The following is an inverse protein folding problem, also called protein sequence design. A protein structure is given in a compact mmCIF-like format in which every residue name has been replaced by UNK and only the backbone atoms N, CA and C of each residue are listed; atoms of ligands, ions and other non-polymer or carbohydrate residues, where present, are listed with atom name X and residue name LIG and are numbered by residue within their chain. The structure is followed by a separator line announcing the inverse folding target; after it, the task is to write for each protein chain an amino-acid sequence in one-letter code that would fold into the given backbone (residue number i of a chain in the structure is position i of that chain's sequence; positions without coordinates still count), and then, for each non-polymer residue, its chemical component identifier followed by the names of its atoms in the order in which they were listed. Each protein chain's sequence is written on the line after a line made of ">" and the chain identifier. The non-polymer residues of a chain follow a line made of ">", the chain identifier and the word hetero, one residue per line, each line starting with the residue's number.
data_IF_758555661376
#
_entry.id   IF_758555661376
#
_cell.length_a   1.000
_cell.length_b   1.000
_cell.length_c   1.000
_cell.angle_alpha   90.00
_cell.angle_beta   90.00
_cell.angle_gamma   90.00
#
_symmetry.space_group_name_H-M   'P 1'
#
loop_
_entity.id
_entity.type
_entity.pdbx_description
1 polymer ?
#
# COMPACT_ATOMS: atom_id res chain seq x y z
N UNK A 1 19.89 -3.87 45.11
CA UNK A 1 20.79 -3.12 47.10
C UNK A 1 21.72 -2.43 45.32
N UNK A 2 22.05 -0.92 46.10
CA UNK A 2 22.98 -0.01 45.67
C UNK A 2 23.65 0.00 44.16
N UNK A 3 23.67 1.16 43.47
CA UNK A 3 23.63 2.75 43.22
C UNK A 3 24.96 2.65 42.94
N UNK A 4 25.76 3.80 42.34
CA UNK A 4 24.89 4.89 42.01
C UNK A 4 25.50 5.16 40.51
N UNK A 5 25.54 6.04 39.85
CA UNK A 5 24.61 7.76 40.22
C UNK A 5 24.33 8.00 38.32
N UNK A 6 24.31 9.39 38.28
CA UNK A 6 23.50 10.19 36.94
C UNK A 6 23.86 11.05 36.38
N UNK A 7 23.76 11.79 35.85
CA UNK A 7 23.65 13.52 35.44
C UNK A 7 25.10 13.94 34.30
N UNK A 8 24.15 13.93 32.87
CA UNK A 8 23.31 15.09 32.29
C UNK A 8 23.85 16.45 31.85
N UNK A 9 23.37 16.52 30.36
CA UNK A 9 23.02 18.44 29.97
C UNK A 9 24.64 18.58 29.22
N UNK A 10 24.37 18.52 27.95
CA UNK A 10 24.68 19.73 26.67
C UNK A 10 25.29 20.84 27.46
N UNK A 11 26.01 20.86 25.79
CA UNK A 11 27.15 22.27 25.38
C UNK A 11 26.90 23.10 24.28
N UNK A 12 26.31 23.68 23.58
CA UNK A 12 26.61 25.27 22.68
C UNK A 12 26.46 26.43 23.73
N UNK A 13 26.94 27.54 23.66
CA UNK A 13 27.86 27.92 22.06
C UNK A 13 28.93 29.11 22.93
N UNK A 14 29.59 29.72 21.94
CA UNK A 14 30.15 30.90 22.25
C UNK A 14 31.11 31.41 22.60
N UNK A 15 32.44 31.88 21.85
CA UNK A 15 32.79 33.15 21.03
C UNK A 15 34.66 33.35 21.56
N UNK A 16 35.09 34.03 20.92
CA UNK A 16 36.22 35.11 20.96
C UNK A 16 37.64 35.14 20.94
N UNK A 17 37.94 35.23 20.37
CA UNK A 17 39.67 36.19 20.30
C UNK A 17 41.06 35.34 20.19
N UNK A 18 41.52 35.96 19.21
CA UNK A 18 43.41 36.35 19.29
C UNK A 18 43.63 37.28 20.66
N UNK A 19 45.18 37.26 20.88
CA UNK A 19 46.22 37.41 19.68
C UNK A 19 47.88 37.05 19.84
N UNK A 20 48.48 36.42 19.14
CA UNK A 20 49.65 36.76 18.39
C UNK A 20 51.28 37.21 19.34
N UNK A 21 51.64 36.83 19.25
CA UNK A 21 53.47 37.28 19.39
C UNK A 21 54.15 36.16 19.76
N UNK A 22 55.39 36.58 18.78
CA UNK A 22 57.09 36.61 18.98
C UNK A 22 57.81 35.52 19.65
N UNK A 23 59.08 35.25 19.65
CA UNK A 23 60.60 35.33 18.71
C UNK A 23 61.70 34.83 19.67
N UNK A 24 62.72 34.27 18.30
CA UNK A 24 64.13 33.95 18.74
C UNK A 24 64.15 32.69 19.79
N UNK A 25 65.53 32.36 20.36
CA UNK A 25 66.60 32.91 19.15
C UNK A 25 67.45 31.24 19.52
N UNK A 26 68.45 31.22 18.42
CA UNK A 26 69.81 30.14 18.87
C UNK A 26 70.34 28.97 20.04
N UNK A 27 71.08 28.30 19.96
CA UNK A 27 72.14 27.49 19.03
C UNK A 27 72.59 26.31 19.83
N UNK A 28 73.46 25.65 18.85
CA UNK A 28 74.86 24.40 19.32
C UNK A 28 74.68 23.48 18.92
N UNK A 29 76.09 22.80 18.01
CA UNK A 29 75.94 21.43 17.65
C UNK A 29 77.22 21.29 18.47
N UNK A 30 78.11 20.16 19.35
CA UNK A 30 78.89 19.06 17.66
C UNK A 30 78.65 18.15 18.41
N UNK A 31 78.68 16.85 17.29
CA UNK A 31 79.63 15.46 16.86
C UNK A 31 79.79 14.63 18.30
N UNK A 32 79.58 13.41 17.80
CA UNK A 32 79.58 12.11 17.93
C UNK A 32 79.23 10.95 16.72
N UNK A 33 80.36 10.31 16.21
CA UNK A 33 80.15 9.14 15.26
C UNK A 33 80.07 7.87 15.31
N UNK A 34 79.48 7.11 14.63
CA UNK A 34 79.05 5.52 14.67
C UNK A 34 78.19 5.57 12.93
N UNK A 35 78.18 4.23 12.52
CA UNK A 35 78.16 4.13 11.33
C UNK A 35 76.63 3.42 10.79
N UNK A 36 75.98 3.28 10.38
CA UNK A 36 74.26 3.16 10.02
C UNK A 36 73.82 2.08 9.16
N UNK A 37 74.76 0.83 8.81
CA UNK A 37 74.24 0.23 8.20
C UNK A 37 73.77 -1.40 8.70
N UNK A 38 73.91 -1.93 10.23
CA UNK A 38 73.49 -2.82 10.98
C UNK A 38 72.52 -2.77 11.63
N UNK A 39 72.08 -1.49 12.02
CA UNK A 39 70.32 -1.25 12.48
C UNK A 39 69.33 -1.38 12.10
N UNK A 40 69.14 -0.72 10.63
CA UNK A 40 68.06 -0.93 10.02
C UNK A 40 67.54 -2.16 9.52
N UNK A 41 68.11 -3.25 9.08
CA UNK A 41 67.88 -4.35 8.43
C UNK A 41 66.58 -4.90 9.65
N UNK A 42 67.73 -5.18 11.07
CA UNK A 42 66.15 -5.74 12.07
C UNK A 42 65.49 -4.55 12.35
N UNK A 43 65.07 -3.83 12.27
CA UNK A 43 64.30 -2.54 12.66
C UNK A 43 63.07 -2.89 11.85
N UNK A 44 63.19 -3.16 10.23
CA UNK A 44 62.39 -3.54 8.58
C UNK A 44 61.69 -5.15 9.06
N UNK A 45 62.82 -6.05 9.52
CA UNK A 45 62.12 -7.45 9.87
C UNK A 45 61.28 -7.52 10.92
N UNK A 46 61.74 -6.60 12.13
CA UNK A 46 60.25 -6.99 13.13
C UNK A 46 59.15 -6.51 12.61
N UNK A 47 59.32 -5.14 12.30
CA UNK A 47 58.14 -4.03 11.92
C UNK A 47 57.27 -4.69 10.83
N UNK A 48 57.60 -5.80 9.58
CA UNK A 48 57.17 -6.67 9.03
C UNK A 48 56.43 -7.82 9.42
N UNK A 49 56.98 -8.36 10.26
CA UNK A 49 56.42 -9.33 11.34
C UNK A 49 55.52 -9.08 12.06
N UNK A 50 55.61 -7.91 12.78
CA UNK A 50 54.25 -7.52 13.65
C UNK A 50 53.64 -6.95 12.83
N UNK A 51 53.72 -6.47 11.57
CA UNK A 51 52.30 -5.95 11.09
C UNK A 51 51.88 -7.23 10.28
N UNK A 52 52.20 -8.14 9.71
CA UNK A 52 52.13 -9.77 9.01
C UNK A 52 50.91 -10.38 10.37
N UNK A 53 51.55 -10.32 11.33
CA UNK A 53 50.96 -11.25 12.70
C UNK A 53 49.80 -10.60 13.25
N UNK A 54 49.50 -9.01 13.03
CA UNK A 54 48.79 -8.18 13.35
C UNK A 54 47.57 -8.12 12.08
N UNK A 55 47.82 -8.44 10.81
CA UNK A 55 46.54 -8.47 9.71
C UNK A 55 46.03 -9.79 10.51
N UNK A 56 47.18 -11.07 10.10
CA UNK A 56 46.92 -12.16 10.56
C UNK A 56 45.41 -12.43 11.73
N UNK A 57 45.91 -11.64 12.94
CA UNK A 57 44.69 -11.60 13.72
C UNK A 57 43.72 -10.59 13.91
N UNK A 58 43.37 -9.55 12.84
CA UNK A 58 42.66 -9.13 12.25
C UNK A 58 41.37 -10.16 11.20
N UNK A 59 42.22 -10.77 10.39
CA UNK A 59 41.16 -11.66 9.44
C UNK A 59 40.55 -13.14 10.19
N UNK A 60 41.44 -13.09 11.75
CA UNK A 60 40.99 -14.05 12.21
C UNK A 60 39.98 -13.52 13.26
N UNK A 61 39.93 -12.54 13.52
CA UNK A 61 39.08 -12.26 14.22
C UNK A 61 37.26 -11.57 13.40
N UNK A 62 37.85 -11.56 12.37
CA UNK A 62 37.07 -11.16 11.18
C UNK A 62 36.34 -12.16 11.03
N UNK A 63 36.50 -13.47 10.20
CA UNK A 63 36.56 -14.70 10.25
C UNK A 63 35.19 -16.03 11.47
N UNK A 64 36.12 -15.46 12.47
CA UNK A 64 35.11 -15.63 13.45
C UNK A 64 34.20 -15.06 14.41
N UNK A 65 33.95 -13.66 14.01
CA UNK A 65 33.11 -12.93 13.98
C UNK A 65 31.71 -13.38 12.77
N UNK A 66 32.55 -13.30 11.63
CA UNK A 66 31.77 -13.86 10.22
C UNK A 66 30.56 -15.47 10.66
N UNK A 67 31.82 -16.15 11.31
CA UNK A 67 30.50 -17.39 11.30
C UNK A 67 30.01 -17.51 12.65
N UNK A 68 29.94 -16.93 13.97
CA UNK A 68 29.04 -16.47 14.83
C UNK A 68 27.92 -15.97 14.51
N UNK A 69 28.25 -14.74 13.42
CA UNK A 69 27.02 -13.87 12.67
C UNK A 69 25.88 -15.18 11.76
N UNK A 70 27.26 -15.89 10.62
CA UNK A 70 26.05 -16.59 9.93
C UNK A 70 25.31 -17.83 10.92
N UNK A 71 26.09 -18.59 11.96
CA UNK A 71 25.45 -19.47 12.50
C UNK A 71 24.26 -18.74 13.61
N UNK A 72 24.79 -17.46 14.26
CA UNK A 72 23.10 -16.69 14.67
C UNK A 72 21.81 -16.09 13.38
N UNK A 73 22.41 -16.07 12.57
CA UNK A 73 21.63 -15.49 11.05
C UNK A 73 20.92 -17.35 10.96
N UNK A 74 21.45 -17.91 10.57
CA UNK A 74 20.83 -19.57 10.47
C UNK A 74 19.99 -20.03 11.18
N UNK A 75 20.39 -20.03 12.90
CA UNK A 75 19.70 -20.54 14.13
C UNK A 75 18.44 -19.41 13.77
N UNK A 76 18.61 -18.39 13.63
CA UNK A 76 17.56 -17.54 14.05
C UNK A 76 16.17 -17.88 12.68
N UNK A 77 16.94 -18.13 11.83
CA UNK A 77 16.46 -18.83 10.32
C UNK A 77 15.68 -20.00 10.71
N UNK A 78 16.31 -21.23 11.21
CA UNK A 78 15.64 -22.47 11.74
C UNK A 78 14.82 -21.87 13.06
N UNK A 79 15.03 -21.69 13.52
CA UNK A 79 14.04 -21.29 14.53
C UNK A 79 12.38 -21.02 13.87
N UNK A 80 12.84 -19.52 13.38
CA UNK A 80 11.76 -19.10 12.11
C UNK A 80 11.06 -20.40 12.11
N UNK A 81 11.75 -21.02 11.01
CA UNK A 81 11.47 -22.61 9.50
C UNK A 81 10.97 -23.79 11.13
N UNK A 82 10.86 -23.93 12.22
CA UNK A 82 10.69 -24.99 12.74
C UNK A 82 9.34 -24.15 13.83
N UNK A 83 8.95 -23.36 13.82
CA UNK A 83 8.02 -22.58 14.53
C UNK A 83 7.13 -22.84 13.36
N UNK A 84 7.87 -21.91 12.53
CA UNK A 84 6.12 -22.15 11.05
C UNK A 84 5.71 -23.56 10.88
N UNK A 85 6.95 -24.70 11.29
CA UNK A 85 6.08 -26.08 11.02
C UNK A 85 5.41 -26.63 12.29
N UNK A 86 5.76 -25.95 13.28
CA UNK A 86 4.74 -26.80 14.45
C UNK A 86 3.61 -25.40 14.53
N UNK A 87 3.23 -24.02 13.59
CA UNK A 87 2.48 -23.63 13.44
C UNK A 87 1.58 -24.21 12.46
N UNK A 88 1.78 -25.03 11.42
CA UNK A 88 1.25 -25.73 10.74
C UNK A 88 0.73 -27.27 10.97
N UNK A 89 1.05 -27.28 12.12
CA UNK A 89 0.33 -28.55 12.71
C UNK A 89 -0.66 -28.64 13.55
N UNK A 90 -0.83 -27.11 13.32
CA UNK A 90 -2.29 -27.24 14.79
C UNK A 90 -3.83 -26.28 14.28
N UNK A 91 -3.87 -26.46 13.13
CA UNK A 91 -5.20 -25.96 11.99
C UNK A 91 -5.78 -26.81 11.53
N UNK A 92 -6.29 -28.15 12.10
CA UNK A 92 -7.65 -28.58 11.84
C UNK A 92 -8.66 -28.66 12.45
N UNK A 93 -9.69 -27.52 12.08
CA UNK A 93 -11.15 -27.96 12.79
C UNK A 93 -12.02 -28.06 11.73
N UNK A 94 -12.54 -28.77 11.51
CA UNK A 94 -13.53 -28.61 10.23
C UNK A 94 -14.88 -27.55 10.62
N UNK A 95 -15.21 -26.81 9.60
CA UNK A 95 -16.95 -27.18 9.26
C UNK A 95 -17.56 -26.55 9.79
N UNK A 96 -18.08 -25.16 10.14
CA UNK A 96 -19.12 -24.61 10.68
C UNK A 96 -19.68 -23.56 9.74
N UNK A 97 -20.36 -23.94 9.02
CA UNK A 97 -21.39 -23.66 8.07
C UNK A 97 -22.66 -24.10 7.46
N UNK A 98 -22.98 -24.64 8.39
CA UNK A 98 -24.54 -25.49 8.21
C UNK A 98 -25.57 -25.27 9.47
N UNK A 99 -25.18 -24.29 10.36
CA UNK A 99 -26.17 -24.59 11.59
C UNK A 99 -26.74 -23.00 11.49
N UNK A 100 -27.26 -22.28 10.71
CA UNK A 100 -28.07 -21.56 11.32
C UNK A 100 -29.37 -21.32 10.75
N UNK A 101 -29.46 -22.45 9.96
CA UNK A 101 -30.75 -22.42 9.14
C UNK A 101 -31.89 -24.34 9.98
N UNK A 102 -31.40 -24.70 10.75
CA UNK A 102 -31.87 -25.89 11.01
C UNK A 102 -32.59 -25.32 12.09
N UNK A 103 -32.86 -24.68 13.20
CA UNK A 103 -33.06 -24.15 14.06
C UNK A 103 -34.75 -23.97 13.82
N UNK A 104 -35.06 -23.13 12.79
CA UNK A 104 -36.27 -23.18 12.22
C UNK A 104 -37.52 -24.12 11.92
N UNK A 105 -36.74 -24.94 10.72
CA UNK A 105 -37.80 -26.29 10.75
C UNK A 105 -37.73 -26.96 11.84
N UNK A 106 -36.93 -27.39 12.97
CA UNK A 106 -36.99 -28.21 14.24
C UNK A 106 -38.09 -27.64 14.88
N UNK A 107 -38.27 -26.18 15.10
CA UNK A 107 -39.47 -25.83 15.53
C UNK A 107 -40.67 -25.94 15.11
N UNK A 108 -41.01 -26.04 13.78
CA UNK A 108 -42.01 -26.19 13.15
C UNK A 108 -42.47 -27.60 12.75
N UNK A 109 -41.50 -28.53 13.05
CA UNK A 109 -41.57 -30.04 13.63
C UNK A 109 -42.12 -30.65 14.71
N UNK A 110 -41.81 -29.40 15.55
CA UNK A 110 -42.13 -29.60 17.04
C UNK A 110 -44.01 -29.64 17.45
N UNK A 111 -44.42 -28.61 16.83
CA UNK A 111 -45.34 -28.43 16.86
C UNK A 111 -46.84 -29.46 16.01
N UNK A 112 -45.90 -29.93 15.25
CA UNK A 112 -46.91 -31.02 14.64
C UNK A 112 -46.93 -32.59 15.73
N UNK A 113 -46.43 -32.51 16.57
CA UNK A 113 -46.66 -34.06 17.07
C UNK A 113 -47.06 -34.08 18.48
N UNK A 114 -48.60 -33.34 18.57
CA UNK A 114 -49.34 -33.39 19.79
C UNK A 114 -50.56 -33.31 19.17
N UNK A 115 -51.11 -34.16 18.29
CA UNK A 115 -52.34 -34.43 18.06
C UNK A 115 -52.49 -35.67 18.21
N UNK A 116 -53.31 -37.01 19.01
CA UNK A 116 -53.54 -37.98 19.13
C UNK A 116 -54.86 -38.12 18.91
N UNK A 117 -55.09 -39.26 18.05
CA UNK A 117 -55.56 -40.16 18.07
C UNK A 117 -56.23 -41.05 16.75
N UNK A 118 -56.17 -42.71 17.25
CA UNK A 118 -56.56 -43.44 16.67
C UNK A 118 -57.59 -43.47 15.72
N UNK A 119 -57.95 -43.93 14.36
CA UNK A 119 -58.85 -45.42 14.10
C UNK A 119 -58.25 -46.40 12.73
N UNK A 120 -58.21 -47.40 12.97
CA UNK A 120 -57.91 -48.30 12.17
C UNK A 120 -57.72 -48.24 10.74
N UNK A 121 -56.75 -48.96 10.19
CA UNK A 121 -57.18 -50.32 8.69
C UNK A 121 -55.72 -50.35 8.44
N UNK A 122 -55.56 -51.64 7.80
CA UNK A 122 -54.97 -52.78 7.13
C UNK A 122 -55.26 -52.34 5.96
N UNK A 123 -54.04 -52.71 4.86
CA UNK A 123 -54.33 -53.04 3.56
C UNK A 123 -54.16 -52.05 2.32
N UNK A 124 -54.07 -51.67 1.16
CA UNK A 124 -52.89 -52.88 0.79
C UNK A 124 -52.95 -52.37 -1.00
N UNK A 125 -51.57 -51.81 -1.62
CA UNK A 125 -51.23 -51.57 -2.88
C UNK A 125 -52.28 -50.84 -3.94
N UNK A 126 -52.10 -49.66 -4.17
CA UNK A 126 -52.35 -49.62 -5.46
C UNK A 126 -51.49 -48.40 -6.27
N UNK A 127 -51.13 -48.36 -7.11
CA UNK A 127 -49.87 -47.32 -7.94
C UNK A 127 -51.10 -46.32 -8.67
N UNK A 128 -51.32 -44.83 -8.40
CA UNK A 128 -51.76 -43.80 -9.86
C UNK A 128 -50.97 -42.91 -9.18
N UNK A 129 -50.58 -42.28 -10.69
CA UNK A 129 -50.09 -40.69 -10.98
C UNK A 129 -50.03 -39.71 -9.09
N UNK A 130 -48.72 -39.41 -9.30
CA UNK A 130 -48.22 -37.91 -8.71
C UNK A 130 -47.88 -37.00 -9.56
N UNK A 131 -48.70 -35.96 -10.55
CA UNK A 131 -48.33 -35.12 -11.67
C UNK A 131 -47.28 -34.83 -10.71
N UNK A 132 -46.18 -34.10 -12.07
CA UNK A 132 -44.84 -33.42 -11.83
C UNK A 132 -45.28 -32.27 -11.50
N UNK A 133 -44.59 -31.49 -10.36
CA UNK A 133 -44.75 -30.29 -9.81
C UNK A 133 -44.31 -29.58 -10.39
N UNK A 134 -43.87 -28.01 -11.25
CA UNK A 134 -42.93 -27.97 -11.40
C UNK A 134 -41.86 -27.01 -10.24
N UNK A 135 -40.46 -27.97 -10.31
CA UNK A 135 -39.72 -26.91 -9.16
C UNK A 135 -39.32 -25.72 -9.87
N UNK A 136 -39.60 -24.44 -9.64
CA UNK A 136 -39.58 -23.19 -10.63
C UNK A 136 -38.56 -22.63 -9.23
N UNK A 137 -37.54 -21.51 -10.08
CA UNK A 137 -36.71 -20.96 -9.08
C UNK A 137 -35.33 -21.06 -8.58
N UNK A 138 -34.44 -21.58 -9.03
CA UNK A 138 -33.23 -21.87 -8.03
C UNK A 138 -33.13 -20.07 -7.35
N UNK A 139 -33.17 -20.53 -6.08
CA UNK A 139 -32.59 -19.25 -5.25
C UNK A 139 -31.58 -17.96 -5.45
N UNK A 140 -31.75 -17.21 -5.79
CA UNK A 140 -30.76 -16.47 -6.11
C UNK A 140 -29.25 -16.30 -4.92
N UNK A 141 -28.25 -16.50 -5.33
CA UNK A 141 -26.87 -17.03 -4.17
C UNK A 141 -26.76 -15.67 -4.44
N UNK A 142 -26.94 -14.60 -3.05
CA UNK A 142 -26.28 -13.26 -3.31
C UNK A 142 -25.35 -13.72 -2.00
N UNK A 143 -24.01 -13.26 -2.54
CA UNK A 143 -22.67 -13.26 -1.86
C UNK A 143 -22.42 -12.12 -1.69
N UNK A 144 -22.81 -12.17 -0.30
CA UNK A 144 -22.32 -11.06 0.71
C UNK A 144 -21.55 -10.69 1.41
N UNK A 145 -20.13 -11.56 1.30
CA UNK A 145 -18.99 -10.87 2.43
C UNK A 145 -18.66 -9.75 1.86
N UNK A 146 -18.42 -9.45 0.84
CA UNK A 146 -17.77 -8.08 0.50
C UNK A 146 -18.63 -6.93 0.14
N UNK A 147 -19.99 -7.23 0.81
CA UNK A 147 -20.99 -6.29 0.38
C UNK A 147 -20.76 -5.11 1.33
N UNK A 148 -20.69 -4.09 1.57
CA UNK A 148 -19.87 -3.02 2.42
C UNK A 148 -21.21 -2.40 3.51
N UNK A 149 -22.16 -2.93 3.61
CA UNK A 149 -22.90 -2.45 4.97
C UNK A 149 -23.06 -3.77 6.19
N UNK A 150 -22.05 -5.03 5.59
CA UNK A 150 -21.81 -5.79 6.69
C UNK A 150 -20.89 -5.09 7.90
N UNK A 151 -20.03 -3.82 7.23
CA UNK A 151 -19.50 -3.21 8.31
C UNK A 151 -19.49 -1.61 8.16
N UNK A 152 -19.47 -1.31 9.35
CA UNK A 152 -19.27 0.13 10.40
C UNK A 152 -17.94 1.07 9.95
N UNK A 153 -18.46 2.28 9.40
CA UNK A 153 -17.29 3.00 10.41
C UNK A 153 -17.39 3.35 11.50
N UNK A 154 -15.75 3.33 12.13
CA UNK A 154 -15.33 3.49 13.42
C UNK A 154 -14.65 5.12 12.79
N UNK A 155 -14.44 5.62 11.86
CA UNK A 155 -13.60 6.95 11.46
C UNK A 155 -14.05 6.95 9.89
N UNK A 156 -15.27 8.11 10.20
CA UNK A 156 -16.22 8.28 9.08
C UNK A 156 -16.39 9.73 8.22
N UNK A 157 -15.64 11.11 8.59
CA UNK A 157 -15.67 11.73 7.91
C UNK A 157 -16.84 12.50 7.38
N UNK A 158 -18.28 12.47 7.91
CA UNK A 158 -19.17 12.04 7.02
C UNK A 158 -19.43 13.40 6.35
N UNK A 159 -19.25 14.85 7.12
CA UNK A 159 -19.53 16.30 6.54
C UNK A 159 -18.44 16.97 5.25
N UNK A 160 -17.01 15.58 5.26
CA UNK A 160 -15.57 16.17 4.28
C UNK A 160 -15.90 16.71 3.21
N UNK A 161 -17.18 15.58 2.43
CA UNK A 161 -17.50 16.42 0.95
C UNK A 161 -18.18 17.45 0.73
N UNK A 162 -19.24 17.41 1.65
CA UNK A 162 -20.64 18.64 1.86
C UNK A 162 -19.69 19.67 2.25
N UNK A 163 -18.38 19.92 2.63
CA UNK A 163 -17.74 20.80 3.24
C UNK A 163 -17.00 21.49 1.71
N UNK A 164 -15.84 20.37 1.19
CA UNK A 164 -14.87 20.83 0.18
C UNK A 164 -15.56 20.76 -0.78
N UNK A 165 -17.03 20.11 -0.65
CA UNK A 165 -17.71 20.12 -2.49
C UNK A 165 -16.36 19.91 -3.45
N UNK A 166 -15.75 18.80 -3.37
CA UNK A 166 -14.74 18.10 -4.83
C UNK A 166 -15.11 18.47 -5.73
N UNK A 167 -14.43 18.00 -6.67
CA UNK A 167 -14.78 17.98 -8.19
C UNK A 167 -13.81 16.45 -8.05
N UNK A 168 -13.12 16.18 -7.69
CA UNK A 168 -11.95 14.65 -7.63
C UNK A 168 -12.18 14.03 -6.17
N UNK A 169 -12.55 13.19 -5.86
CA UNK A 169 -11.98 12.61 -4.06
C UNK A 169 -10.63 11.67 -5.04
N UNK A 170 -9.49 11.27 -4.18
CA UNK A 170 -8.42 10.53 -4.24
C UNK A 170 -8.84 9.74 -3.42
N UNK A 171 -9.41 8.34 -3.10
CA UNK A 171 -9.18 7.21 -2.16
C UNK A 171 -8.13 6.13 -2.34
N UNK A 172 -7.44 6.29 -0.89
CA UNK A 172 -6.40 6.00 -1.18
C UNK A 172 -6.22 4.87 -0.03
N UNK A 173 -6.66 3.54 -0.49
CA UNK A 173 -6.39 2.84 0.49
C UNK A 173 -5.37 2.35 0.79
N UNK A 174 -4.72 1.70 2.43
CA UNK A 174 -3.71 2.51 2.71
C UNK A 174 -3.73 1.24 4.35
N UNK A 175 -2.65 0.04 4.91
CA UNK A 175 -2.69 -0.26 6.16
C UNK A 175 -2.36 0.39 6.97
N UNK A 176 -3.16 0.40 8.06
CA UNK A 176 -3.18 1.24 9.41
C UNK A 176 -1.94 1.47 10.08
N UNK A 177 -0.84 0.83 9.62
CA UNK A 177 0.48 0.55 10.30
C UNK A 177 1.44 1.30 9.05
N UNK A 178 0.88 1.69 8.16
CA UNK A 178 1.54 2.39 7.15
C UNK A 178 1.50 4.17 6.80
N UNK A 179 1.84 4.37 8.08
CA UNK A 179 1.65 5.76 8.53
C UNK A 179 2.77 6.82 7.71
N UNK A 180 3.83 6.31 7.27
CA UNK A 180 5.11 6.82 6.29
C UNK A 180 4.29 7.12 5.08
N UNK A 181 3.81 6.07 4.64
CA UNK A 181 2.81 6.21 3.00
C UNK A 181 1.85 7.54 3.23
N UNK A 182 1.07 7.26 4.34
CA UNK A 182 0.34 8.29 4.56
C UNK A 182 0.97 9.67 4.12
N UNK A 183 1.78 10.13 5.47
CA UNK A 183 2.88 10.92 5.77
C UNK A 183 3.55 11.88 4.66
N UNK A 184 3.88 10.44 3.58
CA UNK A 184 4.70 10.81 2.24
C UNK A 184 3.49 11.66 1.43
N UNK A 185 2.54 11.20 1.08
CA UNK A 185 1.19 11.35 0.38
C UNK A 185 0.75 13.06 0.61
N UNK A 186 0.40 12.98 1.70
CA UNK A 186 0.10 14.10 2.57
C UNK A 186 0.94 14.94 2.15
N UNK A 187 2.86 15.19 1.72
CA UNK A 187 3.95 16.11 1.61
C UNK A 187 3.89 16.24 0.23
N UNK A 188 2.98 15.34 -0.66
CA UNK A 188 3.34 15.22 -2.04
C UNK A 188 2.10 15.93 -2.90
N UNK A 189 1.64 14.75 -3.32
CA UNK A 189 0.65 14.78 -4.18
C UNK A 189 -0.75 15.28 -3.67
N UNK A 190 -1.06 14.52 -2.18
CA UNK A 190 -2.14 14.95 -2.03
C UNK A 190 -2.25 15.92 -0.67
N UNK A 191 -1.30 17.16 -1.14
CA UNK A 191 -1.40 18.04 -0.43
C UNK A 191 -2.02 19.38 -1.94
N UNK A 192 -2.50 19.11 -2.80
CA UNK A 192 -2.57 19.53 -4.25
C UNK A 192 -4.17 20.06 -4.06
N UNK A 193 -4.43 20.04 -2.82
CA UNK A 193 -6.10 21.12 -2.73
C UNK A 193 -7.18 21.63 -3.66
N UNK A 194 -6.26 22.53 -4.98
CA UNK A 194 -6.94 23.06 -5.71
C UNK A 194 -6.13 22.92 -6.84
N UNK A 195 -6.57 22.29 -8.07
CA UNK A 195 -5.64 21.88 -9.66
C UNK A 195 -6.86 22.91 -10.81
N UNK A 196 -6.21 23.00 -11.48
CA UNK A 196 -7.17 23.98 -12.50
C UNK A 196 -8.51 24.29 -12.55
N UNK A 197 -8.44 24.95 -11.01
CA UNK A 197 -9.43 25.72 -10.35
C UNK A 197 -10.12 24.74 -10.21
N UNK A 198 -10.44 23.60 -9.45
CA UNK A 198 -11.37 22.56 -9.04
C UNK A 198 -10.58 22.13 -7.82
N UNK A 199 -11.39 21.84 -6.80
CA UNK A 199 -11.58 21.55 -5.53
C UNK A 199 -10.99 19.77 -5.68
N UNK A 200 -9.84 19.04 -5.38
CA UNK A 200 -9.43 17.82 -5.01
C UNK A 200 -9.71 17.65 -3.52
N UNK A 201 -9.95 16.25 -3.39
CA UNK A 201 -10.17 15.72 -1.56
C UNK A 201 -9.61 14.71 -1.56
N UNK A 202 -8.75 14.38 -0.48
CA UNK A 202 -7.73 13.32 -0.06
C UNK A 202 -8.87 12.57 0.84
N UNK A 203 -8.77 10.82 0.74
CA UNK A 203 -9.13 10.16 1.87
C UNK A 203 -8.57 8.77 1.84
N UNK A 204 -7.77 8.52 3.08
CA UNK A 204 -7.30 7.85 3.54
C UNK A 204 -8.07 6.20 3.88
N UNK A 205 -8.37 5.11 2.97
CA UNK A 205 -8.91 4.30 3.67
C UNK A 205 -8.25 2.94 4.65
N UNK A 206 -8.92 3.00 5.39
CA UNK A 206 -8.30 1.44 6.59
C UNK A 206 -8.99 0.94 6.92
N UNK A 207 -8.80 -0.53 7.17
CA UNK A 207 -9.88 -1.19 8.32
C UNK A 207 -9.10 -1.46 9.41
N UNK A 208 -9.50 -2.78 10.57
CA UNK A 208 -8.92 -2.81 11.76
C UNK A 208 -7.29 -2.87 11.52
N UNK A 209 -6.76 -2.70 12.56
CA UNK A 209 -5.06 -3.05 12.91
C UNK A 209 -5.02 -4.25 13.40
N UNK A 210 -4.05 -4.52 12.83
CA UNK A 210 -3.49 -6.35 13.12
C UNK A 210 -2.66 -6.76 14.39
N UNK A 211 -1.65 -6.59 13.94
CA UNK A 211 -0.44 -6.55 15.59
C UNK A 211 -0.40 -4.90 16.00
N UNK A 212 -0.26 -5.05 17.72
CA UNK A 212 -0.45 -3.82 18.50
C UNK A 212 -1.46 -3.71 18.53
N UNK A 213 -2.84 -3.91 17.98
CA UNK A 213 -4.11 -3.26 17.60
C UNK A 213 -4.69 -2.12 17.96
N UNK A 214 -4.64 -2.62 20.02
CA UNK A 214 -4.83 -1.40 20.84
C UNK A 214 -4.02 -0.03 20.49
N UNK A 215 -2.93 0.22 20.32
CA UNK A 215 -1.99 0.95 20.36
C UNK A 215 -1.90 1.31 18.92
N UNK A 216 -2.21 0.83 17.84
CA UNK A 216 -2.32 1.18 16.88
C UNK A 216 -3.72 2.32 16.29
N UNK A 217 -4.55 1.33 17.05
CA UNK A 217 -6.01 2.00 17.04
C UNK A 217 -6.14 3.90 17.91
N UNK A 218 -5.43 3.82 18.84
CA UNK A 218 -4.80 4.81 19.21
C UNK A 218 -3.93 5.71 18.67
N UNK A 219 -3.36 5.68 18.10
CA UNK A 219 -2.53 6.26 17.19
C UNK A 219 -3.14 6.26 15.45
N UNK A 220 -3.76 5.95 15.15
CA UNK A 220 -4.75 6.19 14.33
C UNK A 220 -5.80 7.45 14.60
N UNK A 221 -6.25 7.40 15.94
CA UNK A 221 -7.49 8.40 16.15
C UNK A 221 -6.56 9.30 16.90
N UNK A 222 -5.40 9.94 17.24
CA UNK A 222 -4.88 11.10 17.23
C UNK A 222 -4.00 11.53 15.91
N UNK A 223 -4.21 10.64 14.57
CA UNK A 223 -3.98 10.70 13.40
C UNK A 223 -4.89 11.75 12.69
N UNK A 224 -6.25 10.98 13.42
CA UNK A 224 -7.74 11.34 12.77
C UNK A 224 -8.21 12.99 13.29
N UNK A 225 -7.70 12.93 14.67
CA UNK A 225 -7.56 14.52 15.28
C UNK A 225 -6.94 15.48 14.70
N UNK A 226 -5.37 15.45 14.23
CA UNK A 226 -5.07 16.39 13.18
C UNK A 226 -5.16 16.01 11.86
N UNK A 227 -5.53 15.77 11.31
CA UNK A 227 -6.07 15.36 9.80
C UNK A 227 -7.02 15.57 9.16
N UNK A 228 -7.99 14.77 9.89
CA UNK A 228 -9.10 14.84 9.33
C UNK A 228 -9.63 14.23 7.91
N UNK A 229 -8.77 13.12 7.33
CA UNK A 229 -8.91 12.61 6.32
C UNK A 229 -8.91 11.25 6.09
N UNK A 230 -8.98 10.44 7.31
CA UNK A 230 -8.80 8.54 7.45
C UNK A 230 -10.70 8.68 7.52
N UNK A 231 -10.99 7.31 6.85
CA UNK A 231 -12.08 6.77 6.97
C UNK A 231 -11.47 5.67 7.39
N UNK A 232 -12.21 4.58 8.39
CA UNK A 232 -12.16 3.29 8.80
C UNK A 232 -13.12 2.79 8.95
N UNK A 233 -13.54 1.60 8.46
CA UNK A 233 -14.31 0.51 9.09
C UNK A 233 -14.14 -0.84 9.47
N UNK A 234 -14.94 -1.78 10.24
CA UNK A 234 -14.41 -2.80 11.26
C UNK A 234 -14.16 -4.12 10.53
N UNK A 235 -13.43 -4.08 9.46
CA UNK A 235 -13.35 -5.26 8.41
C UNK A 235 -11.97 -5.66 9.28
N UNK A 236 -11.14 -6.96 8.93
CA UNK A 236 -9.71 -6.97 9.23
C UNK A 236 -9.04 -6.79 8.24
N UNK A 237 -7.81 -5.95 8.34
CA UNK A 237 -7.20 -5.07 7.03
C UNK A 237 -6.42 -6.12 6.39
N UNK A 238 -6.66 -6.97 5.43
CA UNK A 238 -5.63 -7.72 4.76
C UNK A 238 -5.84 -7.56 3.53
N UNK A 239 -4.29 -8.44 2.52
CA UNK A 239 -4.33 -8.24 1.05
C UNK A 239 -5.97 -9.02 0.35
N UNK A 240 -6.27 -10.07 1.27
CA UNK A 240 -6.89 -10.95 0.46
C UNK A 240 -8.86 -10.26 1.03
N UNK A 241 -8.39 -9.13 1.64
CA UNK A 241 -9.99 -8.18 2.20
C UNK A 241 -9.69 -6.79 1.56
N UNK A 242 -8.64 -6.84 0.71
CA UNK A 242 -8.69 -5.58 0.02
C UNK A 242 -10.11 -5.37 -1.51
N UNK A 243 -10.55 -6.33 -1.44
CA UNK A 243 -11.90 -6.38 -2.16
C UNK A 243 -13.05 -5.84 -0.87
N UNK A 244 -13.13 -5.94 0.25
CA UNK A 244 -14.12 -5.79 1.55
C UNK A 244 -13.44 -4.32 1.25
N UNK A 245 -12.31 -3.61 1.34
CA UNK A 245 -12.13 -2.40 1.33
C UNK A 245 -12.32 -1.79 0.06
N UNK A 246 -12.31 -2.00 -1.19
CA UNK A 246 -12.94 -1.21 -2.19
C UNK A 246 -14.57 -0.93 -1.85
N UNK A 247 -14.49 -1.88 -1.83
CA UNK A 247 -16.66 -1.47 -1.77
C UNK A 247 -17.28 -0.99 -0.23
N UNK A 248 -16.28 -0.74 0.85
CA UNK A 248 -16.03 -0.03 1.59
C UNK A 248 -15.70 1.99 0.84
N UNK A 249 -14.84 1.44 0.22
CA UNK A 249 -14.78 2.88 -0.09
C UNK A 249 -15.68 3.38 -1.35
N UNK A 250 -16.65 2.53 -2.16
CA UNK A 250 -17.11 2.76 -3.42
C UNK A 250 -18.43 3.41 -1.98
N UNK A 251 -19.12 2.77 -1.03
CA UNK A 251 -20.16 2.99 -0.55
C UNK A 251 -20.09 4.36 0.12
N UNK A 252 -18.99 4.45 0.55
CA UNK A 252 -18.57 6.17 1.14
C UNK A 252 -18.24 7.16 -0.18
N UNK A 253 -18.08 6.77 -0.99
CA UNK A 253 -18.26 7.69 -2.34
C UNK A 253 -19.65 8.17 -2.22
N UNK A 254 -20.48 6.73 -2.54
CA UNK A 254 -21.73 7.04 -2.98
C UNK A 254 -22.83 7.17 -1.74
N UNK A 255 -22.54 7.17 -0.65
CA UNK A 255 -23.11 7.69 0.30
C UNK A 255 -22.83 8.84 0.50
N UNK A 256 -21.52 9.55 0.91
CA UNK A 256 -21.11 10.66 1.98
C UNK A 256 -20.85 11.62 0.65
N UNK A 257 -20.21 11.04 -0.69
CA UNK A 257 -19.68 11.99 -1.25
C UNK A 257 -20.66 12.65 -2.96
N UNK A 258 -21.70 12.28 -2.96
CA UNK A 258 -22.12 11.75 -4.17
C UNK A 258 -22.48 13.17 -4.95
N UNK A 259 -22.38 14.31 -4.51
CA UNK A 259 -21.61 15.10 -5.59
C UNK A 259 -20.34 15.71 -5.94
N UNK A 260 -19.14 14.79 -5.79
CA UNK A 260 -18.15 14.78 -6.18
C UNK A 260 -18.27 13.94 -7.81
N UNK A 261 -17.86 15.01 -8.95
CA UNK A 261 -17.90 14.45 -10.36
C UNK A 261 -17.71 13.36 -10.47
N UNK A 262 -15.58 13.13 -10.52
CA UNK A 262 -14.94 11.91 -10.49
C UNK A 262 -14.22 11.43 -9.23
N UNK A 263 -13.92 10.26 -9.07
CA UNK A 263 -13.01 9.45 -7.77
C UNK A 263 -12.32 9.03 -8.33
N UNK A 264 -11.33 8.79 -7.81
CA UNK A 264 -9.79 7.88 -8.13
C UNK A 264 -9.19 7.02 -7.04
N UNK A 265 -9.88 5.87 -7.11
CA UNK A 265 -8.57 4.55 -6.49
C UNK A 265 -7.20 4.54 -6.66
N UNK A 266 -6.55 4.89 -6.07
CA UNK A 266 -5.06 4.90 -6.09
C UNK A 266 -4.35 4.14 -4.98
N UNK A 267 -3.48 3.64 -5.77
CA UNK A 267 -2.46 2.89 -4.24
C UNK A 267 -1.44 3.25 -3.44
N UNK A 268 -1.37 3.17 -2.02
CA UNK A 268 -0.28 4.08 -1.27
C UNK A 268 1.35 4.03 -1.68
N UNK A 269 1.78 3.71 -2.76
CA UNK A 269 2.68 3.09 -2.91
C UNK A 269 3.12 4.29 -4.52
N UNK A 270 2.30 4.79 -4.66
CA UNK A 270 1.59 5.60 -6.51
C UNK A 270 2.00 7.16 -6.06
N UNK A 271 2.87 7.42 -7.73
CA UNK A 271 3.17 8.84 -7.82
C UNK A 271 2.31 9.14 -8.37
N UNK A 272 1.56 10.42 -8.22
CA UNK A 272 0.61 10.80 -9.27
C UNK A 272 1.10 12.34 -9.35
N UNK A 273 0.42 12.65 -10.83
CA UNK A 273 0.27 14.04 -11.05
C UNK A 273 -0.68 14.49 -12.14
N UNK A 274 -1.27 15.41 -10.40
CA UNK A 274 -2.85 15.89 -10.59
C UNK A 274 -3.02 16.72 -11.90
N UNK A 275 -1.78 17.29 -12.12
CA UNK A 275 -1.92 18.67 -13.48
C UNK A 275 -2.69 17.41 -14.68
N UNK A 276 -1.72 16.30 -14.96
CA UNK A 276 -2.05 15.06 -15.79
C UNK A 276 -3.65 14.53 -15.78
N UNK A 277 -3.79 14.17 -14.76
CA UNK A 277 -5.09 14.06 -14.39
C UNK A 277 -6.25 14.66 -14.59
N UNK A 278 -6.19 15.78 -13.75
CA UNK A 278 -7.16 16.87 -14.36
C UNK A 278 -7.60 17.16 -15.63
N UNK A 279 -6.12 17.33 -16.64
CA UNK A 279 -6.37 17.48 -18.14
C UNK A 279 -7.23 16.74 -18.24
N UNK A 280 -6.61 15.90 -18.31
CA UNK A 280 -7.48 13.87 -18.34
C UNK A 280 -9.32 14.53 -18.59
N UNK A 281 -9.85 15.11 -17.12
CA UNK A 281 -10.89 15.10 -16.45
C UNK A 281 -11.55 16.22 -17.01
N UNK A 282 -11.36 17.58 -17.32
CA UNK A 282 -11.64 18.62 -17.95
C UNK A 282 -11.92 18.65 -19.38
N UNK A 283 -11.12 17.53 -19.92
CA UNK A 283 -11.47 17.44 -22.04
C UNK A 283 -12.97 17.44 -21.77
N UNK A 284 -13.29 18.04 -22.99
CA UNK A 284 -15.14 18.13 -23.42
C UNK A 284 -15.55 16.82 -23.97
N UNK A 285 -14.38 15.85 -24.31
CA UNK A 285 -14.76 14.49 -24.21
C UNK A 285 -14.67 13.39 -23.64
N UNK A 286 -14.65 13.83 -22.19
CA UNK A 286 -14.24 13.19 -21.22
C UNK A 286 -15.75 12.75 -20.97
N UNK A 287 -16.57 11.38 -20.49
CA UNK A 287 -17.84 11.04 -20.31
C UNK A 287 -17.57 11.42 -18.62
N UNK A 288 -18.85 11.84 -17.86
CA UNK A 288 -19.16 12.22 -16.87
C UNK A 288 -20.13 11.36 -16.14
N UNK A 289 -20.36 10.41 -16.80
CA UNK A 289 -21.48 9.49 -16.16
C UNK A 289 -21.05 8.33 -16.75
N UNK A 290 -21.25 7.01 -16.18
CA UNK A 290 -20.65 5.71 -16.54
C UNK A 290 -19.46 5.48 -17.21
N UNK A 291 -18.66 6.03 -16.73
CA UNK A 291 -16.79 6.24 -17.31
C UNK A 291 -16.15 5.95 -16.01
N UNK A 292 -15.07 5.28 -16.81
CA UNK A 292 -14.03 4.45 -15.88
C UNK A 292 -12.90 4.10 -17.03
N UNK A 293 -11.43 5.09 -16.62
CA UNK A 293 -10.30 4.92 -17.11
C UNK A 293 -8.87 4.31 -16.22
N UNK A 294 -7.88 3.99 -16.96
CA UNK A 294 -7.06 3.72 -16.37
C UNK A 294 -5.71 2.75 -17.03
N UNK A 295 -5.10 1.81 -16.19
CA UNK A 295 -4.29 0.76 -17.17
C UNK A 295 -5.06 -0.60 -17.50
N UNK A 296 -5.76 0.03 -19.05
CA UNK A 296 -6.69 -1.66 -19.30
C UNK A 296 -5.80 -2.84 -19.04
N UNK A 297 -6.84 -3.80 -18.66
CA UNK A 297 -5.83 -4.96 -18.84
C UNK A 297 -7.52 -6.06 -19.66
N UNK A 298 -6.79 -6.82 -20.17
CA UNK A 298 -7.44 -7.47 -21.19
C UNK A 298 -7.00 -9.32 -21.66
N UNK A 299 -7.74 -10.17 -21.48
CA UNK A 299 -7.48 -11.63 -21.64
C UNK A 299 -6.68 -12.23 -20.37
N UNK A 300 -6.43 -11.67 -19.12
CA UNK A 300 -5.83 -11.78 -18.47
C UNK A 300 -6.10 -13.35 -17.42
N UNK A 301 -5.46 -14.38 -17.44
CA UNK A 301 -5.86 -15.55 -16.96
C UNK A 301 -5.93 -15.86 -15.59
N UNK A 302 -6.73 -16.58 -14.86
CA UNK A 302 -7.09 -16.24 -13.64
C UNK A 302 -6.30 -17.27 -13.29
N UNK A 303 -5.35 -16.86 -11.90
CA UNK A 303 -4.12 -18.03 -11.69
C UNK A 303 -4.79 -18.76 -10.42
N UNK A 304 -4.32 -20.04 -10.98
CA UNK A 304 -5.00 -21.31 -10.27
C UNK A 304 -3.96 -22.11 -9.50
N UNK A 305 -2.56 -21.84 -9.19
CA UNK A 305 -1.70 -22.29 -8.48
C UNK A 305 -1.90 -21.96 -7.08
N UNK A 306 -1.94 -22.45 -5.97
CA UNK A 306 -2.19 -21.88 -4.92
C UNK A 306 -1.43 -21.51 -4.09
N UNK A 307 0.33 -21.73 -4.82
CA UNK A 307 1.52 -21.14 -4.13
C UNK A 307 1.66 -19.63 -4.69
N UNK A 308 0.84 -19.04 -5.54
CA UNK A 308 0.97 -18.01 -6.02
C UNK A 308 -0.26 -16.69 -5.40
N UNK A 309 0.54 -15.61 -4.91
CA UNK A 309 -0.37 -14.39 -3.76
C UNK A 309 -1.13 -13.86 -4.92
N UNK A 310 -1.86 -14.40 -5.97
CA UNK A 310 -2.46 -13.80 -7.00
C UNK A 310 -3.35 -15.47 -7.12
N UNK A 311 -3.15 -15.96 -6.27
CA UNK A 311 -4.50 -17.46 -6.16
C UNK A 311 -5.88 -17.02 -6.15
N UNK A 312 -6.92 -17.71 -7.29
CA UNK A 312 -7.84 -17.57 -7.06
C UNK A 312 -9.02 -19.10 -7.09
N UNK A 313 -9.48 -19.39 -6.29
CA UNK A 313 -10.33 -20.90 -6.62
C UNK A 313 -11.12 -20.84 -7.15
N UNK A 314 -11.12 -21.76 -7.98
CA UNK A 314 -12.50 -21.81 -9.04
C UNK A 314 -13.80 -22.04 -7.97
N UNK A 315 -14.11 -22.14 -7.27
CA UNK A 315 -15.20 -22.06 -6.12
C UNK A 315 -15.31 -20.82 -5.76
N UNK A 316 -14.34 -19.52 -6.12
CA UNK A 316 -14.94 -18.23 -5.92
C UNK A 316 -15.17 -17.49 -7.38
N UNK A 317 -14.40 -18.09 -8.25
CA UNK A 317 -14.44 -17.25 -9.66
C UNK A 317 -14.20 -18.60 -10.66
N UNK A 318 -14.92 -19.01 -11.39
CA UNK A 318 -15.27 -20.42 -12.14
C UNK A 318 -14.63 -20.19 -13.68
N UNK A 319 -14.78 -18.96 -14.31
CA UNK A 319 -14.39 -18.65 -15.52
C UNK A 319 -12.66 -19.08 -15.48
N UNK A 320 -12.17 -19.22 -16.57
CA UNK A 320 -10.38 -19.20 -16.61
C UNK A 320 -9.77 -18.19 -16.72
N UNK A 321 -10.90 -16.65 -17.25
CA UNK A 321 -10.36 -15.75 -17.41
C UNK A 321 -11.03 -14.39 -16.82
N UNK A 322 -10.31 -13.52 -16.43
CA UNK A 322 -10.74 -12.26 -15.65
C UNK A 322 -12.03 -11.35 -16.94
N UNK A 323 -12.88 -10.55 -16.66
CA UNK A 323 -12.98 -9.55 -17.37
C UNK A 323 -12.63 -8.58 -17.96
N UNK A 324 -12.66 -7.59 -18.97
CA UNK A 324 -11.67 -6.31 -18.90
C UNK A 324 -11.63 -5.58 -17.43
N UNK A 325 -10.55 -5.35 -17.19
CA UNK A 325 -10.43 -4.49 -15.84
C UNK A 325 -9.49 -3.80 -16.20
N UNK A 326 -9.21 -2.85 -14.86
CA UNK A 326 -8.19 -1.70 -14.73
C UNK A 326 -7.03 -1.91 -13.81
N UNK A 327 -5.78 -2.23 -13.89
CA UNK A 327 -4.94 -2.57 -13.22
C UNK A 327 -5.15 -1.73 -11.70
N UNK A 328 -4.92 -2.42 -10.35
CA UNK A 328 -5.37 -2.41 -9.13
C UNK A 328 -4.34 -0.24 -8.62
N UNK A 329 -2.84 -0.44 -9.61
CA UNK A 329 -1.97 0.45 -9.29
C UNK A 329 -2.67 1.96 -9.24
N UNK A 330 -3.81 2.43 -9.83
CA UNK A 330 -5.14 3.27 -9.59
C UNK A 330 -6.23 3.49 -11.13
N UNK A 331 -7.04 3.98 -10.61
CA UNK A 331 -8.28 3.85 -11.91
C UNK A 331 -9.04 4.94 -11.21
N UNK A 332 -9.26 5.79 -12.14
CA UNK A 332 -10.65 6.88 -12.13
C UNK A 332 -12.03 6.66 -13.12
N UNK A 333 -12.73 6.95 -12.30
CA UNK A 333 -14.21 6.64 -12.45
C UNK A 333 -14.94 7.83 -12.24
N UNK A 334 -16.16 8.05 -13.11
CA UNK A 334 -17.48 9.13 -12.62
C UNK A 334 -18.04 8.61 -11.33
N UNK A 335 -18.22 9.64 -10.91
CA UNK A 335 -18.69 9.24 -9.14
C UNK A 335 -20.10 8.24 -9.28
N UNK A 336 -21.04 8.40 -10.26
CA UNK A 336 -22.16 8.14 -10.38
C UNK A 336 -22.03 6.04 -10.31
N UNK A 337 -20.82 5.94 -10.77
CA UNK A 337 -20.24 4.17 -10.66
C UNK A 337 -20.47 3.85 -9.22
N UNK A 338 -20.08 4.82 -8.14
CA UNK A 338 -19.82 4.33 -6.67
C UNK A 338 -21.33 3.59 -6.35
N UNK A 339 -22.05 4.34 -6.52
CA UNK A 339 -23.10 3.14 -6.08
C UNK A 339 -23.79 2.30 -7.12
N UNK A 340 -23.77 2.32 -8.26
CA UNK A 340 -24.09 1.06 -9.29
C UNK A 340 -23.02 0.20 -8.79
N UNK A 341 -21.47 0.17 -8.75
CA UNK A 341 -20.98 -1.32 -8.10
C UNK A 341 -21.11 -1.67 -6.95
N UNK A 342 -21.32 -0.87 -5.78
CA UNK A 342 -22.17 -1.30 -4.91
C UNK A 342 -23.57 -2.00 -4.91
N UNK A 343 -24.04 -1.56 -5.94
CA UNK A 343 -25.26 -2.28 -5.83
C UNK A 343 -25.23 -4.13 -6.61
N UNK A 344 -24.39 -3.68 -7.67
CA UNK A 344 -24.31 -4.87 -8.53
C UNK A 344 -23.17 -6.00 -7.39
N UNK A 345 -22.34 -5.56 -6.38
CA UNK A 345 -21.68 -6.37 -5.97
C UNK A 345 -22.16 -7.55 -5.27
N UNK A 346 -23.55 -7.45 -4.70
CA UNK A 346 -24.33 -8.48 -4.66
C UNK A 346 -24.72 -9.80 -4.77
N UNK A 347 -24.35 -9.41 -6.50
CA UNK A 347 -24.94 -10.86 -7.08
C UNK A 347 -23.55 -11.18 -7.69
N UNK A 348 -22.55 -10.59 -7.40
CA UNK A 348 -20.91 -11.52 -8.02
C UNK A 348 -20.35 -11.44 -6.45
N UNK A 349 -19.48 -13.15 -6.85
CA UNK A 349 -18.92 -13.61 -5.76
C UNK A 349 -17.76 -12.81 -5.66
N UNK A 350 -17.31 -12.66 -4.42
CA UNK A 350 -16.11 -11.92 -4.20
C UNK A 350 -14.73 -12.87 -4.30
N UNK A 351 -13.86 -12.29 -4.95
CA UNK A 351 -12.55 -13.16 -4.67
C UNK A 351 -11.37 -11.72 -4.28
N UNK A 352 -9.80 -12.49 -3.98
CA UNK A 352 -9.13 -11.33 -3.78
C UNK A 352 -8.62 -10.97 -4.73
N UNK A 353 -8.81 -10.39 -5.90
CA UNK A 353 -8.44 -9.49 -7.05
C UNK A 353 -9.30 -8.77 -6.81
N UNK A 354 -8.92 -7.60 -6.44
CA UNK A 354 -10.28 -6.33 -6.53
C UNK A 354 -10.28 -5.77 -7.63
N UNK A 355 -9.36 -5.44 -8.47
CA UNK A 355 -9.51 -4.16 -9.40
C UNK A 355 -10.07 -5.71 -10.40
N UNK A 356 -10.36 -6.95 -10.21
CA UNK A 356 -10.76 -7.98 -11.54
C UNK A 356 -12.12 -7.74 -10.86
N UNK A 357 -12.39 -7.78 -9.80
CA UNK A 357 -13.88 -8.14 -8.97
C UNK A 357 -14.53 -6.48 -9.76
N UNK A 358 -13.61 -5.47 -9.30
CA UNK A 358 -14.42 -4.26 -9.63
C UNK A 358 -14.75 -4.32 -11.29
N UNK A 359 -13.51 -4.95 -12.16
CA UNK A 359 -14.15 -5.29 -13.56
C UNK A 359 -15.15 -6.04 -13.75
N UNK A 360 -15.24 -7.09 -12.96
CA UNK A 360 -17.08 -8.12 -13.15
C UNK A 360 -18.14 -7.05 -12.66
N UNK A 361 -17.28 -6.03 -11.52
CA UNK A 361 -19.23 -5.29 -11.06
C UNK A 361 -19.47 -4.27 -12.37
N UNK A 362 -18.01 -3.77 -12.93
CA UNK A 362 -18.61 -2.71 -14.31
C UNK A 362 -19.19 -3.16 -15.45
N UNK A 363 -18.53 -4.83 -15.89
CA UNK A 363 -19.43 -5.58 -16.54
C UNK A 363 -20.60 -6.33 -16.88
N UNK A 364 -21.16 -6.77 -15.35
CA UNK A 364 -22.46 -6.79 -14.78
C UNK A 364 -23.40 -5.66 -15.22
N UNK A 365 -22.85 -4.39 -14.95
CA UNK A 365 -23.60 -3.06 -15.38
C UNK A 365 -24.32 -2.79 -16.82
N UNK A 366 -22.63 -3.59 -17.86
CA UNK A 366 -23.05 -3.23 -18.89
C UNK A 366 -21.81 -2.30 -19.76
N UNK A 367 -21.02 -1.68 -18.95
CA UNK A 367 -20.00 -0.82 -18.91
C UNK A 367 -18.58 -1.27 -19.39
N UNK A 368 -18.12 -0.97 -20.17
CA UNK A 368 -16.44 -1.48 -20.68
C UNK A 368 -15.36 -0.58 -20.32
N UNK A 369 -14.49 -1.06 -19.43
CA UNK A 369 -13.33 0.37 -19.41
C UNK A 369 -13.15 0.91 -20.65
N UNK A 370 -12.38 2.17 -20.27
CA UNK A 370 -12.34 2.61 -21.94
C UNK A 370 -10.91 3.24 -21.40
N UNK A 371 -9.78 2.67 -22.49
CA UNK A 371 -8.59 3.49 -22.74
C UNK A 371 -8.17 5.03 -22.53
N UNK A 372 -7.84 5.16 -21.68
CA UNK A 372 -6.98 6.83 -21.48
C UNK A 372 -6.61 7.00 -22.82
N UNK A 373 -6.87 8.64 -23.33
CA UNK A 373 -6.46 9.38 -24.56
C UNK A 373 -4.89 8.51 -24.96
N UNK A 374 -4.21 8.66 -23.74
CA UNK A 374 -2.79 8.23 -24.17
C UNK A 374 -2.62 6.99 -22.51
N UNK A 375 -2.75 5.54 -23.47
CA UNK A 375 -2.65 4.40 -22.61
C UNK A 375 -1.54 4.54 -21.81
N UNK A 376 0.23 5.45 -22.53
CA UNK A 376 1.40 5.60 -22.08
C UNK A 376 1.47 6.01 -20.33
N UNK A 377 -0.12 7.13 -20.34
CA UNK A 377 0.11 7.82 -18.86
C UNK A 377 -0.07 6.94 -17.89
N UNK A 378 -1.01 6.19 -17.39
CA UNK A 378 -0.85 4.91 -16.54
C UNK A 378 -0.01 4.03 -16.80
N UNK A 379 1.06 3.89 -15.81
CA UNK A 379 2.62 3.21 -16.20
C UNK A 379 2.57 2.48 -14.60
N UNK A 380 2.69 0.83 -15.05
CA UNK A 380 3.29 0.24 -13.87
C UNK A 380 4.39 0.11 -13.18
N UNK A 381 5.58 0.50 -13.98
CA UNK A 381 7.33 0.44 -12.95
C UNK A 381 7.79 1.35 -14.25
N UNK A 382 8.76 1.87 -13.50
CA UNK A 382 9.76 2.93 -14.59
C UNK A 382 11.03 1.90 -14.53
N UNK A 383 11.01 1.61 -15.79
CA UNK A 383 12.53 0.62 -15.73
C UNK A 383 13.81 1.68 -16.15
N UNK A 384 14.54 1.05 -14.68
CA UNK A 384 15.57 2.11 -14.48
C UNK A 384 15.61 3.56 -13.37
N UNK A 385 16.60 4.66 -14.19
CA UNK A 385 16.52 5.69 -13.16
C UNK A 385 15.77 6.36 -13.53
N UNK A 386 14.98 7.65 -12.20
CA UNK A 386 14.11 8.78 -12.22
C UNK A 386 14.83 10.08 -13.85
N UNK A 387 13.93 10.33 -14.43
CA UNK A 387 13.93 10.82 -15.27
C UNK A 387 12.41 11.91 -15.27
N UNK A 388 13.00 13.33 -14.39
CA UNK A 388 11.72 14.26 -14.84
C UNK A 388 11.24 14.40 -15.86
N UNK A 389 11.42 14.63 -16.79
CA UNK A 389 10.51 14.27 -18.65
C UNK A 389 9.63 13.37 -18.19
N UNK A 390 10.12 12.19 -17.57
CA UNK A 390 9.29 10.77 -17.77
C UNK A 390 8.28 10.94 -16.97
N UNK A 391 8.68 11.64 -15.87
CA UNK A 391 7.65 11.87 -14.49
C UNK A 391 6.53 13.26 -14.91
N UNK A 392 7.22 14.07 -15.49
CA UNK A 392 6.18 14.86 -16.27
C UNK A 392 5.28 14.40 -16.79
N UNK A 393 5.61 13.16 -17.66
CA UNK A 393 4.20 12.88 -19.37
C UNK A 393 3.10 12.18 -18.49
N UNK A 394 3.69 11.34 -17.31
CA UNK A 394 2.67 9.98 -16.57
C UNK A 394 1.78 10.88 -16.04
N UNK A 395 0.60 10.54 -16.34
CA UNK A 395 -0.76 10.67 -14.72
C UNK A 395 -0.19 9.80 -13.29
N UNK A 396 0.45 8.54 -13.65
CA UNK A 396 0.44 7.89 -12.55
C UNK A 396 1.38 6.57 -12.86
N UNK A 397 1.97 6.80 -11.96
CA UNK A 397 3.28 5.51 -11.61
C UNK A 397 3.95 4.76 -10.11
N UNK A 398 3.72 3.84 -10.50
CA UNK A 398 4.31 2.57 -9.30
C UNK A 398 5.16 2.87 -8.44
N UNK A 399 6.06 3.30 -7.13
CA UNK A 399 6.50 3.68 -6.59
C UNK A 399 7.17 2.39 -5.46
N UNK A 400 8.56 2.67 -5.09
CA UNK A 400 9.31 1.11 -4.63
C UNK A 400 9.24 1.75 -2.79
N UNK A 401 9.14 3.45 -2.71
CA UNK A 401 8.90 3.44 -1.38
C UNK A 401 8.70 4.77 -0.70
N UNK A 402 7.94 5.42 -0.04
CA UNK A 402 7.44 6.88 0.53
C UNK A 402 8.57 7.69 0.17
N UNK A 403 9.75 7.44 0.51
CA UNK A 403 11.40 8.15 0.17
C UNK A 403 11.28 8.66 -1.24
N UNK A 404 11.05 7.95 -1.85
CA UNK A 404 11.10 7.90 -3.70
C UNK A 404 9.91 8.99 -3.88
N UNK A 405 8.95 8.46 -3.57
CA UNK A 405 7.53 9.87 -3.72
C UNK A 405 8.25 11.23 -3.69
N UNK A 406 8.71 11.47 -2.37
CA UNK A 406 9.04 12.80 -1.82
C UNK A 406 9.93 13.53 -2.90
N UNK A 407 11.24 12.42 -2.72
CA UNK A 407 12.60 12.79 -3.74
C UNK A 407 11.78 13.27 -4.84
N UNK A 408 11.24 12.27 -6.01
CA UNK A 408 10.98 12.46 -7.32
C UNK A 408 9.92 13.34 -7.34
N UNK A 409 8.52 13.28 -6.11
CA UNK A 409 7.92 14.99 -6.33
C UNK A 409 8.39 16.25 -6.11
N UNK A 410 9.56 16.49 -5.05
CA UNK A 410 10.45 17.79 -5.19
C UNK A 410 10.87 17.68 -6.29
N UNK A 411 11.76 16.94 -6.92
CA UNK A 411 12.52 17.24 -8.21
C UNK A 411 11.36 17.65 -9.28
N UNK A 412 10.76 17.25 -9.49
CA UNK A 412 9.39 17.62 -10.51
C UNK A 412 8.82 18.86 -10.47
N UNK A 413 8.25 19.06 -9.00
CA UNK A 413 7.55 20.56 -8.73
C UNK A 413 8.51 21.64 -8.39
N UNK A 414 9.90 21.64 -8.17
CA UNK A 414 10.90 22.34 -7.62
C UNK A 414 11.40 23.24 -9.22
N UNK A 415 12.06 24.28 -8.81
CA UNK A 415 12.39 25.16 -9.69
C UNK A 415 13.34 24.29 -10.84
N UNK A 416 13.06 24.53 -12.21
CA UNK A 416 13.81 24.19 -13.28
C UNK A 416 15.58 24.69 -13.14
N UNK A 417 16.22 23.99 -12.56
CA UNK A 417 17.81 24.52 -12.54
C UNK A 417 17.72 24.48 -14.11
N UNK A 418 18.24 25.81 -14.80
CA UNK A 418 18.79 25.75 -15.90
C UNK A 418 19.96 25.21 -16.29
N UNK A 419 20.39 24.07 -16.23
CA UNK A 419 21.82 23.19 -16.65
C UNK A 419 22.07 23.72 -17.73
N UNK A 420 22.24 25.06 -18.25
CA UNK A 420 23.21 25.59 -19.44
C UNK A 420 22.60 27.17 -19.74
N UNK A 421 22.16 27.76 -19.50
CA UNK A 421 22.48 29.11 -20.13
C UNK A 421 23.22 30.17 -19.05
N UNK A 422 23.83 29.87 -18.28
CA UNK A 422 24.82 31.37 -17.80
C UNK A 422 26.34 31.12 -17.02
N UNK A 423 26.91 30.98 -18.75
CA UNK A 423 28.32 31.03 -19.10
C UNK A 423 28.92 31.47 -20.33
N UNK A 424 28.10 32.67 -20.94
CA UNK A 424 28.40 33.38 -22.06
C UNK A 424 28.03 35.12 -21.97
N UNK A 425 28.33 35.36 -20.60
CA UNK A 425 28.00 36.63 -20.46
C UNK A 425 29.13 37.51 -19.40
N UNK A 426 30.58 37.08 -19.64
CA UNK A 426 31.44 37.42 -19.25
C UNK A 426 32.66 37.27 -20.21
N UNK A 427 32.91 38.03 -21.08
CA UNK A 427 34.46 38.58 -21.95
C UNK A 427 33.87 39.51 -22.74
N UNK A 428 32.73 39.98 -23.28
CA UNK A 428 32.68 40.97 -24.39
C UNK A 428 32.16 41.94 -23.91
N UNK A 429 32.80 42.79 -22.35
CA UNK A 429 32.69 43.87 -22.11
C UNK A 429 33.68 44.66 -21.22
N UNK A 430 35.29 44.61 -22.67
CA UNK A 430 35.99 45.54 -21.73
C UNK A 430 36.68 46.29 -23.38
N UNK A 431 36.03 46.06 -24.56
CA UNK A 431 36.55 46.77 -25.74
C UNK A 431 35.64 47.99 -26.03
N UNK A 432 34.74 48.92 -25.10
CA UNK A 432 34.00 50.08 -25.05
C UNK A 432 34.36 51.08 -24.48
N UNK A 433 35.47 51.29 -23.90
CA UNK A 433 36.01 52.33 -22.62
C UNK A 433 37.56 51.80 -22.10
N UNK A 434 38.61 51.93 -23.37
CA UNK A 434 39.66 52.34 -22.62
C UNK A 434 40.90 52.16 -23.81
#
# INVERSE_FOLDING_TARGET
>A
MFALSCILLSCRPCCHDFPNIRKYNRTGDPHITGSPTQKMAAVSLSRLRFQKRFILLLSITFIVSATVFVSKVWFSNFAKFTTLKKVRNRTVINMACLTRHDRTIKQLMSDAKHTTNRHNVTDMLSMESMTAVPVKEASSICYHEAYPHNYRFIIDEPHKCEQENPFLVLMVPVAPHELEARNAIRRTWGNESVVQNKNITVVFSLGLPGIEAEKQQEELRLENQLYHDLIQSDFMDSYLNLTIKTMVIMDWLATRCPQASYAMKIDSDMFLNLENLMSLLLRPDTPKEDYITGKVMWNVPVIRDKNSKWYVPEELYDEDYYPTYLLGMGYVFSNDLSGKIVKVSKEIKPFNIEDAYVGACVERIGISPSDPPNPSQFKDYFSGRYKRKEFASVITTILHSPQQLITFWQDLKGPHERLGVERLITDDIWDIFG
#
